data_IF_232667534887
#
_entry.id   IF_232667534887
#
_cell.length_a   1.000
_cell.length_b   1.000
_cell.length_c   1.000
_cell.angle_alpha   90.00
_cell.angle_beta   90.00
_cell.angle_gamma   90.00
#
_symmetry.space_group_name_H-M   'P 1'
#
loop_
_entity.id
_entity.type
_entity.pdbx_description
1 polymer ?
#
# COMPACT_ATOMS: atom_id res chain seq x y z
N UNK A 1 -3.07 -19.58 2.07
CA UNK A 1 -1.50 -19.26 0.72
C UNK A 1 -1.34 -17.91 0.46
N UNK A 2 0.29 -17.83 0.75
CA UNK A 2 0.32 -16.00 0.77
C UNK A 2 0.32 -15.97 -1.27
N UNK A 3 -0.37 -15.03 -1.19
CA UNK A 3 0.02 -14.43 -2.86
C UNK A 3 1.15 -13.14 -3.35
N UNK A 4 2.06 -13.19 -3.76
CA UNK A 4 3.22 -11.99 -3.90
C UNK A 4 2.23 -11.61 -5.83
N UNK A 5 2.24 -10.45 -5.13
CA UNK A 5 1.60 -9.35 -6.23
C UNK A 5 2.74 -8.39 -7.02
N UNK A 6 3.26 -8.21 -7.87
CA UNK A 6 4.26 -7.41 -8.52
C UNK A 6 3.66 -6.23 -9.33
N UNK A 7 3.44 -5.36 -8.64
CA UNK A 7 2.98 -3.87 -9.89
C UNK A 7 4.68 -3.15 -10.29
N UNK A 8 4.37 -2.98 -11.36
CA UNK A 8 5.62 -2.29 -12.51
C UNK A 8 4.96 -0.90 -12.47
N UNK A 9 5.52 0.12 -11.66
CA UNK A 9 5.01 1.70 -11.95
C UNK A 9 6.28 2.24 -13.21
N UNK A 10 5.30 2.63 -13.91
CA UNK A 10 5.85 3.89 -14.93
C UNK A 10 5.27 5.06 -14.91
N UNK A 11 5.96 6.08 -14.59
CA UNK A 11 5.07 7.68 -14.16
C UNK A 11 4.90 8.01 -16.21
N UNK A 12 4.07 9.08 -16.46
CA UNK A 12 3.66 9.30 -17.25
C UNK A 12 4.55 10.98 -17.01
N UNK A 13 4.42 11.77 -17.84
CA UNK A 13 5.07 12.85 -17.70
C UNK A 13 4.87 14.40 -16.68
N UNK A 14 4.04 13.78 -16.32
CA UNK A 14 3.11 15.07 -15.27
C UNK A 14 3.54 14.12 -13.53
N UNK A 15 3.90 12.78 -13.61
CA UNK A 15 4.59 12.04 -12.63
C UNK A 15 3.40 11.26 -12.04
N UNK A 16 2.52 10.90 -12.68
CA UNK A 16 1.39 10.12 -12.28
C UNK A 16 1.50 8.69 -12.43
N UNK A 17 1.06 7.78 -12.27
CA UNK A 17 0.56 6.23 -12.53
C UNK A 17 -0.68 5.59 -11.75
N UNK A 18 -1.59 5.02 -12.70
CA UNK A 18 -2.54 4.05 -11.69
C UNK A 18 -2.92 2.98 -11.99
N UNK A 19 -2.84 1.92 -11.53
CA UNK A 19 -3.66 0.39 -11.92
C UNK A 19 -4.35 -0.28 -11.15
N UNK A 20 -5.42 -0.63 -11.82
CA UNK A 20 -6.04 -1.50 -10.63
C UNK A 20 -6.07 -2.86 -11.57
N UNK A 21 -6.26 -4.11 -10.23
CA UNK A 21 -6.06 -5.26 -10.17
C UNK A 21 -6.89 -6.06 -9.20
N UNK A 22 -7.48 -7.09 -9.90
CA UNK A 22 -8.47 -8.04 -8.91
C UNK A 22 -7.15 -9.01 -7.49
N UNK A 23 -7.97 -8.90 -6.64
CA UNK A 23 -7.23 -9.95 -5.40
C UNK A 23 -8.45 -10.65 -4.85
N UNK A 24 -8.21 -11.93 -4.47
CA UNK A 24 -9.09 -13.02 -4.06
C UNK A 24 -9.37 -12.58 -2.58
N UNK A 25 -9.00 -11.50 -2.04
CA UNK A 25 -9.62 -11.92 -0.74
C UNK A 25 -7.96 -11.93 0.39
N UNK A 26 -7.94 -11.90 1.35
CA UNK A 26 -6.98 -12.69 2.24
C UNK A 26 -6.50 -10.93 2.88
N UNK A 27 -5.47 -11.24 3.19
CA UNK A 27 -4.59 -9.67 4.64
C UNK A 27 -3.32 -9.41 4.38
N UNK A 28 -3.08 -8.22 3.90
CA UNK A 28 -2.12 -7.27 3.25
C UNK A 28 -1.04 -7.63 4.31
N UNK A 29 0.13 -8.51 4.08
CA UNK A 29 0.84 -8.91 5.31
C UNK A 29 1.83 -8.35 4.65
N UNK A 30 2.43 -7.66 4.29
CA UNK A 30 4.20 -6.94 3.86
C UNK A 30 3.74 -6.44 2.63
N UNK A 31 4.70 -5.48 2.40
CA UNK A 31 4.48 -4.28 1.00
C UNK A 31 6.02 -4.20 0.86
N UNK A 32 6.88 -4.47 -0.13
CA UNK A 32 7.83 -3.65 -0.68
C UNK A 32 8.39 -2.90 -2.07
N UNK A 33 8.64 -1.36 -1.43
CA UNK A 33 8.89 -0.53 -3.01
C UNK A 33 10.51 -0.61 -2.90
N UNK A 34 10.72 -0.83 -4.68
CA UNK A 34 11.96 -0.86 -5.01
C UNK A 34 11.99 -0.01 -6.06
N UNK A 35 12.76 1.01 -5.88
CA UNK A 35 12.97 2.29 -6.96
C UNK A 35 13.99 1.55 -8.38
N UNK A 36 14.07 1.77 -9.28
CA UNK A 36 14.86 2.01 -10.51
C UNK A 36 16.21 2.15 -10.02
N UNK A 37 16.73 1.80 -10.74
CA UNK A 37 18.51 2.18 -10.50
C UNK A 37 18.74 3.40 -11.57
N UNK A 38 18.17 3.47 -12.01
CA UNK A 38 18.85 4.41 -13.94
C UNK A 38 17.30 5.57 -13.44
N UNK A 39 16.26 5.11 -13.22
CA UNK A 39 15.52 6.30 -13.13
C UNK A 39 14.15 6.09 -12.26
N UNK A 40 14.71 6.28 -10.89
CA UNK A 40 13.90 6.07 -9.74
C UNK A 40 12.89 7.27 -9.96
N UNK A 41 11.69 6.97 -9.23
CA UNK A 41 10.61 8.09 -8.88
C UNK A 41 11.51 8.86 -7.88
N UNK A 42 10.75 10.43 -8.40
CA UNK A 42 10.80 11.66 -7.70
C UNK A 42 11.28 11.01 -6.40
N UNK A 43 11.85 11.91 -4.95
CA UNK A 43 12.29 11.82 -3.67
C UNK A 43 10.30 12.68 -3.20
N UNK A 44 9.82 13.39 -3.87
CA UNK A 44 8.36 13.60 -3.41
C UNK A 44 7.18 12.54 -3.77
N UNK A 45 7.62 11.73 -4.06
CA UNK A 45 6.45 10.38 -4.83
C UNK A 45 5.99 10.06 -3.44
N UNK A 46 4.31 9.98 -3.90
CA UNK A 46 3.43 9.54 -2.80
C UNK A 46 3.21 8.30 -3.59
N UNK A 47 2.65 7.35 -2.68
CA UNK A 47 2.09 6.22 -3.15
C UNK A 47 0.85 5.87 -2.19
N UNK A 48 -0.06 5.33 -3.13
CA UNK A 48 -1.67 5.35 -2.33
C UNK A 48 -1.94 3.40 -3.04
N UNK A 49 -2.15 2.80 -2.04
CA UNK A 49 -3.31 1.59 -2.57
C UNK A 49 -4.26 1.96 -1.71
N UNK A 50 -5.25 2.03 -2.40
CA UNK A 50 -6.78 1.81 -1.93
C UNK A 50 -7.90 0.45 -2.78
N UNK A 51 -9.07 0.55 -1.55
CA UNK A 51 -9.50 -0.47 -2.43
C UNK A 51 -10.55 -0.09 -3.08
N UNK A 52 -11.05 -0.49 -4.94
CA UNK A 52 -11.72 -0.17 -5.77
C UNK A 52 -13.24 0.24 -5.23
N UNK A 53 -13.66 -0.49 -4.20
CA UNK A 53 -14.92 -0.63 -3.59
C UNK A 53 -15.71 -0.13 -2.36
N UNK A 54 -14.42 0.15 -1.17
CA UNK A 54 -14.45 0.18 -0.19
C UNK A 54 -13.79 1.52 -0.20
N UNK A 55 -12.95 1.75 -0.88
CA UNK A 55 -12.23 2.91 -0.48
C UNK A 55 -10.97 3.14 0.20
N UNK A 56 -11.13 2.44 1.15
CA UNK A 56 -10.05 1.66 2.10
C UNK A 56 -8.36 2.30 2.00
N UNK A 57 -8.07 2.95 2.27
CA UNK A 57 -6.23 2.97 2.08
C UNK A 57 -5.81 1.62 2.87
N UNK A 58 -4.97 0.87 1.87
CA UNK A 58 -4.09 -0.08 2.65
C UNK A 58 -2.94 0.55 2.60
N UNK A 59 -2.38 1.23 1.95
CA UNK A 59 -0.96 1.97 2.05
C UNK A 59 -1.25 3.39 1.66
N UNK A 60 -0.48 3.88 2.44
CA UNK A 60 -0.82 5.59 2.21
C UNK A 60 0.73 6.19 2.57
N UNK A 61 1.37 6.24 1.69
CA UNK A 61 2.81 7.25 2.25
C UNK A 61 3.62 7.87 1.59
N UNK A 62 4.05 8.74 1.83
CA UNK A 62 4.20 10.04 1.20
C UNK A 62 5.69 10.27 1.21
N UNK A 63 6.20 11.08 0.04
CA UNK A 63 7.37 11.06 -0.05
C UNK A 63 8.52 9.75 0.02
N UNK A 64 8.04 8.77 -0.79
CA UNK A 64 8.45 7.14 -0.53
C UNK A 64 10.17 7.57 -1.03
N UNK A 65 10.59 8.72 -1.65
CA UNK A 65 11.75 8.93 -2.10
C UNK A 65 11.96 7.73 -3.25
N UNK A 66 13.92 7.29 -3.23
CA UNK A 66 14.70 6.92 -4.16
C UNK A 66 15.35 6.25 -3.47
N UNK A 67 14.51 5.51 -2.20
CA UNK A 67 15.12 4.33 -1.47
C UNK A 67 14.12 3.27 -1.19
N UNK A 68 14.70 1.79 -1.28
CA UNK A 68 13.76 0.97 -1.12
C UNK A 68 13.36 0.53 0.41
N UNK A 69 12.10 0.05 1.06
CA UNK A 69 12.07 -0.28 2.19
C UNK A 69 10.97 -1.24 1.61
N UNK A 70 10.77 -1.99 3.05
CA UNK A 70 9.81 -3.05 2.96
C UNK A 70 8.95 -2.95 4.65
N UNK A 71 8.11 -2.97 4.36
CA UNK A 71 6.99 -3.08 5.59
C UNK A 71 5.75 -3.43 5.76
N UNK A 72 5.62 -4.28 7.39
CA UNK A 72 4.34 -5.26 7.88
C UNK A 72 3.70 -4.17 8.50
N UNK A 73 2.57 -3.50 7.03
CA UNK A 73 1.63 -2.66 7.83
C UNK A 73 0.42 -3.24 8.85
N UNK A 74 0.03 -2.55 9.93
CA UNK A 74 -0.52 -3.12 10.89
C UNK A 74 -1.94 -2.11 10.81
N UNK A 75 -3.05 -2.19 11.33
CA UNK A 75 -4.11 -1.42 11.84
C UNK A 75 -4.36 -1.59 12.73
N UNK A 76 -5.32 -0.02 13.81
CA UNK A 76 -5.57 -0.68 14.91
C UNK A 76 -7.36 -1.07 14.99
N UNK A 77 -7.43 -2.36 15.97
CA UNK A 77 -8.44 -2.99 15.60
C UNK A 77 -9.83 -2.26 16.37
N UNK A 78 -11.24 -2.39 16.25
CA UNK A 78 -12.00 -2.15 17.00
C UNK A 78 -12.91 -3.40 17.34
N UNK A 79 -13.84 -3.07 18.26
CA UNK A 79 -14.56 -3.88 18.48
C UNK A 79 -15.92 -4.06 17.40
N UNK A 80 -17.17 -4.22 17.79
CA UNK A 80 -18.33 -4.70 16.92
C UNK A 80 -18.97 -2.76 16.74
N UNK A 81 -18.64 -2.24 17.91
CA UNK A 81 -19.72 -1.12 17.90
C UNK A 81 -18.74 0.28 17.19
N UNK A 82 -17.39 -0.33 16.94
CA UNK A 82 -16.38 0.98 16.37
C UNK A 82 -15.60 1.14 16.82
N UNK A 83 -15.35 0.97 18.90
CA UNK A 83 -14.43 1.50 19.75
C UNK A 83 -13.15 0.56 19.58
N UNK A 84 -12.08 1.65 19.52
CA UNK A 84 -10.56 0.99 19.62
C UNK A 84 -10.71 -0.02 20.90
N UNK A 85 -9.92 -1.69 19.95
CA UNK A 85 -9.76 -2.92 20.69
C UNK A 85 -8.54 -2.10 21.69
N UNK A 86 -8.42 -2.35 23.09
CA UNK A 86 -7.25 -2.06 23.72
C UNK A 86 -6.56 -3.35 24.55
N UNK A 87 -5.02 -3.31 25.01
CA UNK A 87 -4.43 -4.36 25.28
C UNK A 87 -5.01 -4.06 27.02
N UNK A 88 -5.34 -3.57 27.29
CA UNK A 88 -5.85 -3.19 28.57
C UNK A 88 -6.70 -1.74 28.51
N UNK A 89 -7.72 -1.18 29.80
CA UNK A 89 -8.92 0.14 29.24
C UNK A 89 -8.15 0.96 29.02
N UNK A 90 -7.22 1.34 29.47
CA UNK A 90 -5.91 2.69 28.26
C UNK A 90 -4.77 2.27 28.20
N UNK A 91 -4.66 0.85 27.83
CA UNK A 91 -3.57 0.80 26.66
C UNK A 91 -3.42 0.94 25.65
N UNK A 92 -2.30 -0.09 25.02
CA UNK A 92 -1.77 0.53 23.77
C UNK A 92 -3.04 -0.23 22.71
N UNK A 93 -3.30 0.01 21.56
CA UNK A 93 -4.27 -0.76 20.48
C UNK A 93 -3.67 -1.79 20.63
N UNK A 94 -4.20 -2.31 20.07
CA UNK A 94 -4.58 -3.93 19.31
C UNK A 94 -4.81 -3.59 18.42
N UNK A 95 -3.65 -4.02 17.47
CA UNK A 95 -3.34 -4.02 15.78
C UNK A 95 -3.51 -5.11 15.11
N UNK A 96 -3.65 -5.30 14.24
CA UNK A 96 -3.65 -6.71 12.71
C UNK A 96 -3.78 -5.89 11.46
N UNK A 97 -3.14 -6.98 10.76
CA UNK A 97 -3.06 -6.66 9.24
C UNK A 97 -4.14 -6.51 8.49
N UNK A 98 -4.62 -5.47 7.58
CA UNK A 98 -5.97 -5.44 7.13
C UNK A 98 -6.10 -6.16 6.23
N UNK A 99 -8.10 -6.60 6.41
CA UNK A 99 -7.96 -7.34 5.57
C UNK A 99 -8.75 -6.86 4.29
N UNK A 100 -8.12 -7.65 2.87
CA UNK A 100 -9.02 -6.79 1.95
C UNK A 100 -10.40 -7.95 1.68
N UNK A 101 -11.18 -7.83 1.38
CA UNK A 101 -12.59 -8.06 1.33
C UNK A 101 -13.17 -8.80 -0.59
N UNK A 102 -12.11 -9.26 -0.77
CA UNK A 102 -12.31 -9.74 -2.09
C UNK A 102 -12.96 -8.46 -3.44
N UNK A 103 -12.10 -7.37 -3.08
CA UNK A 103 -12.31 -6.40 -4.12
C UNK A 103 -10.77 -6.13 -5.21
N UNK A 104 -10.75 -5.26 -6.10
CA UNK A 104 -10.00 -5.15 -6.46
C UNK A 104 -9.45 -3.37 -5.60
N UNK A 105 -8.12 -4.06 -6.21
CA UNK A 105 -7.03 -2.95 -5.38
C UNK A 105 -6.36 -2.11 -6.35
N UNK A 106 -6.56 -0.66 -6.34
CA UNK A 106 -5.75 0.76 -6.91
C UNK A 106 -4.87 1.31 -6.31
N UNK A 107 -3.98 1.10 -7.28
CA UNK A 107 -2.42 1.45 -7.02
C UNK A 107 -1.84 2.97 -7.50
N UNK A 108 -2.13 3.81 -7.12
CA UNK A 108 -2.11 5.72 -7.39
C UNK A 108 -0.38 5.86 -7.08
N UNK A 109 0.52 6.52 -7.78
CA UNK A 109 1.89 7.39 -8.05
C UNK A 109 1.04 8.77 -8.16
N UNK A 110 1.98 9.49 -7.45
CA UNK A 110 1.68 10.90 -7.50
C UNK A 110 3.04 11.76 -7.25
N UNK A 111 2.93 12.90 -7.71
CA UNK A 111 4.72 13.45 -7.82
C UNK A 111 5.43 12.56 -8.06
N UNK A 112 5.56 11.67 -8.77
CA UNK A 112 6.46 10.98 -9.45
C UNK A 112 7.90 10.92 -10.04
N UNK A 113 7.31 12.39 -10.87
CA UNK A 113 8.70 12.88 -11.68
C UNK A 113 8.24 12.48 -12.96
N UNK A 114 8.65 12.83 -14.31
CA UNK A 114 8.58 12.61 -15.02
C UNK A 114 9.15 11.37 -15.66
N UNK A 115 8.57 10.02 -16.39
CA UNK A 115 8.61 9.13 -16.84
C UNK A 115 10.00 8.52 -16.00
N UNK A 116 9.50 7.85 -15.08
CA UNK A 116 10.25 7.57 -14.00
C UNK A 116 9.55 6.00 -13.42
N UNK A 117 10.39 5.11 -12.81
CA UNK A 117 10.16 3.89 -12.99
C UNK A 117 10.68 2.95 -11.28
N UNK A 118 9.74 2.26 -11.03
CA UNK A 118 9.89 1.33 -9.78
C UNK A 118 8.87 0.43 -10.01
N UNK A 119 9.43 -0.57 -8.59
CA UNK A 119 8.11 -2.13 -8.61
C UNK A 119 7.67 -1.43 -7.06
N UNK A 120 6.35 -2.04 -7.13
CA UNK A 120 5.73 -2.44 -5.76
C UNK A 120 5.36 -3.72 -5.95
N UNK A 121 5.79 -4.42 -4.43
CA UNK A 121 5.53 -5.64 -4.00
C UNK A 121 4.99 -6.00 -2.92
N UNK A 122 3.48 -6.50 -3.34
CA UNK A 122 2.86 -6.55 -1.85
C UNK A 122 2.27 -8.15 -1.77
N UNK A 123 2.58 -8.68 -0.70
CA UNK A 123 2.50 -10.02 -0.13
C UNK A 123 0.92 -10.03 0.53
N UNK A 124 -0.10 -10.77 0.20
CA UNK A 124 -1.28 -11.15 0.63
C UNK A 124 -1.76 -12.47 0.70
N UNK A 125 -2.01 -12.81 1.82
CA UNK A 125 -2.43 -13.86 2.72
C UNK A 125 -3.66 -14.59 3.58
#
# INVERSE_FOLDING_TARGET
MVQLITVEIATNSSGAFSTTFPVNGGRLMQYRYVPDGTAPLATGADIDVVGATTGFAYINQDNIGTTAFSKLPRQATSDEAGAASLYAGSGEPVEDAAVIGGEQLTVSIAEGGDTKVGTLYLWIG
#
